data_IF_090084723766
#
_entry.id   IF_090084723766
#
_cell.length_a   1.000
_cell.length_b   1.000
_cell.length_c   1.000
_cell.angle_alpha   90.00
_cell.angle_beta   90.00
_cell.angle_gamma   90.00
#
_symmetry.space_group_name_H-M   'P 1'
#
loop_
_entity.id
_entity.type
_entity.pdbx_description
1 polymer ?
#
# COMPACT_ATOMS: atom_id res chain seq x y z
N UNK A 1 -15.61 9.75 -0.55
CA UNK A 1 -14.80 9.25 -1.88
C UNK A 1 -14.64 7.63 -2.46
N UNK A 2 -13.84 7.35 -1.74
CA UNK A 2 -13.89 5.74 -2.17
C UNK A 2 -14.68 4.69 -1.88
N UNK A 3 -15.76 4.88 -1.60
CA UNK A 3 -17.48 4.08 -1.68
C UNK A 3 -17.62 4.22 -2.66
N UNK A 4 -18.12 5.69 -3.44
CA UNK A 4 -18.72 5.37 -4.39
C UNK A 4 -17.74 5.21 -5.57
N UNK A 5 -16.58 5.26 -5.51
CA UNK A 5 -15.47 5.14 -6.42
C UNK A 5 -15.94 3.35 -6.55
N UNK A 6 -15.81 2.71 -5.84
CA UNK A 6 -15.93 1.41 -5.11
C UNK A 6 -17.39 0.38 -5.86
N UNK A 7 -18.21 1.30 -5.66
CA UNK A 7 -20.05 1.20 -5.99
C UNK A 7 -19.62 1.10 -7.90
N UNK A 8 -18.80 2.14 -8.25
CA UNK A 8 -19.12 2.17 -9.72
C UNK A 8 -17.98 1.47 -10.57
N UNK A 9 -17.34 1.13 -10.09
CA UNK A 9 -15.92 0.41 -10.50
C UNK A 9 -16.72 -1.25 -10.48
N UNK A 10 -17.58 -1.61 -9.93
CA UNK A 10 -18.04 -2.79 -9.45
C UNK A 10 -19.08 -3.09 -10.62
N UNK A 11 -19.76 -1.78 -10.87
CA UNK A 11 -21.07 -1.87 -11.72
C UNK A 11 -20.12 -1.51 -13.17
N UNK A 12 -19.58 -1.01 -13.31
CA UNK A 12 -18.67 -0.81 -15.08
C UNK A 12 -17.86 -1.95 -15.56
N UNK A 13 -17.48 -2.90 -14.65
CA UNK A 13 -16.50 -3.90 -14.95
C UNK A 13 -15.37 -3.82 -15.56
N UNK A 14 -15.05 -2.35 -14.51
CA UNK A 14 -13.63 -1.77 -15.09
C UNK A 14 -12.74 -2.83 -14.56
N UNK A 15 -11.22 -3.60 -15.89
CA UNK A 15 -10.41 -4.14 -15.80
C UNK A 15 -9.26 -3.91 -14.81
N UNK A 16 -9.11 -2.30 -14.51
CA UNK A 16 -8.23 -1.86 -14.17
C UNK A 16 -8.51 -0.39 -13.05
N UNK A 17 -7.91 -0.25 -12.01
CA UNK A 17 -8.35 1.04 -10.76
C UNK A 17 -7.45 1.35 -10.62
N UNK A 18 -7.01 2.53 -10.69
CA UNK A 18 -5.94 3.16 -10.17
C UNK A 18 -6.10 4.51 -9.12
N UNK A 19 -5.91 4.51 -7.41
CA UNK A 19 -6.05 4.97 -6.73
C UNK A 19 -4.46 6.11 -6.25
N UNK A 20 -4.43 7.43 -6.55
CA UNK A 20 -3.18 7.74 -5.99
C UNK A 20 -3.65 8.70 -4.69
N UNK A 21 -2.99 8.49 -3.39
CA UNK A 21 -3.28 9.10 -2.43
C UNK A 21 -4.66 9.29 -2.09
N UNK A 22 -5.25 8.58 -2.20
CA UNK A 22 -6.86 8.22 -1.67
C UNK A 22 -7.27 8.03 -0.58
N UNK A 23 -6.36 7.88 0.34
CA UNK A 23 -6.15 7.79 1.68
C UNK A 23 -5.61 9.29 2.63
N UNK A 24 -5.47 10.53 1.52
CA UNK A 24 -5.07 11.44 2.59
C UNK A 24 -6.26 12.11 3.38
N UNK A 25 -6.10 12.58 4.77
CA UNK A 25 -6.63 13.02 6.09
C UNK A 25 -7.22 11.54 6.25
N UNK A 26 -6.69 10.39 6.47
CA UNK A 26 -7.11 9.15 6.78
C UNK A 26 -6.16 8.54 7.49
N UNK A 27 -6.70 7.94 9.24
CA UNK A 27 -5.54 7.51 9.74
C UNK A 27 -6.53 5.86 10.74
N UNK A 28 -5.20 5.25 11.18
CA UNK A 28 -6.00 4.26 12.41
C UNK A 28 -7.27 3.28 11.54
N UNK A 29 -8.06 2.97 12.33
CA UNK A 29 -9.05 2.25 11.96
C UNK A 29 -9.41 2.44 10.62
N UNK A 30 -9.84 3.83 9.98
CA UNK A 30 -10.23 4.24 9.38
C UNK A 30 -9.46 3.72 8.21
N UNK A 31 -7.94 3.33 7.78
CA UNK A 31 -7.36 3.25 6.67
C UNK A 31 -7.41 1.91 6.93
N UNK A 32 -7.40 0.71 8.02
CA UNK A 32 -7.53 -0.48 7.81
C UNK A 32 -8.98 -1.19 7.11
N UNK A 33 -9.86 -0.10 7.53
CA UNK A 33 -11.07 -0.79 6.99
C UNK A 33 -11.09 -0.13 5.21
N UNK A 34 -10.36 0.80 5.01
CA UNK A 34 -10.28 1.28 3.29
C UNK A 34 -9.78 0.46 2.83
N UNK A 35 -8.32 -0.20 3.31
CA UNK A 35 -7.39 -1.70 2.88
C UNK A 35 -7.80 -2.79 2.50
N UNK A 36 -8.67 -2.95 3.21
CA UNK A 36 -10.34 -4.06 3.41
C UNK A 36 -10.98 -3.67 2.10
N UNK A 37 -12.06 -2.55 1.91
CA UNK A 37 -12.49 -2.40 0.61
C UNK A 37 -11.75 -2.20 -0.47
N UNK A 38 -10.04 -1.85 -0.59
CA UNK A 38 -9.16 -2.46 -1.52
C UNK A 38 -9.28 -3.77 -2.27
N UNK A 39 -8.82 -4.41 -1.04
CA UNK A 39 -8.55 -5.93 -0.98
C UNK A 39 -9.93 -6.36 -1.85
N UNK A 40 -10.99 -6.33 -0.80
CA UNK A 40 -12.42 -6.84 -1.54
C UNK A 40 -12.38 -6.68 -3.38
N UNK A 41 -12.44 -5.29 -4.04
CA UNK A 41 -12.25 -4.58 -5.12
C UNK A 41 -11.06 -5.15 -5.90
N UNK A 42 -9.81 -5.65 -5.27
CA UNK A 42 -9.11 -6.11 -6.20
C UNK A 42 -9.32 -8.23 -6.93
N UNK A 43 -10.35 -8.67 -5.86
CA UNK A 43 -11.18 -9.66 -6.03
C UNK A 43 -11.49 -9.67 -7.78
N UNK A 44 -12.18 -8.58 -8.66
CA UNK A 44 -12.86 -8.44 -9.36
C UNK A 44 -11.97 -7.64 -10.51
N UNK A 45 -11.32 -6.75 -10.34
CA UNK A 45 -10.15 -5.98 -11.21
C UNK A 45 -8.92 -6.06 -10.17
N UNK A 46 -7.87 -5.52 -11.48
CA UNK A 46 -6.65 -5.39 -10.58
C UNK A 46 -6.87 -3.67 -10.39
N UNK A 47 -6.18 -3.80 -9.01
CA UNK A 47 -6.38 -2.02 -8.54
C UNK A 47 -4.93 -2.12 -7.85
N UNK A 48 -4.52 -0.77 -8.37
CA UNK A 48 -3.07 0.05 -8.05
C UNK A 48 -3.25 1.41 -6.88
N UNK A 49 -2.97 0.89 -5.92
CA UNK A 49 -2.75 2.07 -4.66
C UNK A 49 -1.55 2.46 -4.58
N UNK A 50 -1.17 4.01 -4.82
CA UNK A 50 -0.03 4.67 -4.27
C UNK A 50 -0.47 5.45 -3.16
N UNK A 51 0.06 4.94 -1.93
CA UNK A 51 0.01 5.43 -0.64
C UNK A 51 1.23 4.84 0.10
N UNK A 52 0.97 6.14 1.27
CA UNK A 52 2.46 5.96 1.98
C UNK A 52 1.75 5.51 3.60
N UNK A 53 0.22 4.75 3.48
CA UNK A 53 0.10 3.79 4.68
C UNK A 53 0.01 2.52 4.98
N UNK A 54 0.95 2.15 5.92
CA UNK A 54 0.85 0.94 6.00
C UNK A 54 -0.18 -0.19 6.06
N UNK A 55 -1.02 0.01 6.55
CA UNK A 55 -2.20 -0.13 6.87
C UNK A 55 -2.99 -0.72 5.44
N UNK A 56 -2.82 0.04 4.14
CA UNK A 56 -3.28 -0.22 3.38
C UNK A 56 -2.44 -0.88 2.08
N UNK A 57 -0.65 -0.66 2.18
CA UNK A 57 0.37 -1.52 1.50
C UNK A 57 0.46 -2.80 1.92
N UNK A 58 0.15 -3.03 3.28
CA UNK A 58 -0.05 -4.50 3.59
C UNK A 58 -0.96 -4.99 3.16
N UNK A 59 -2.36 -4.60 2.54
CA UNK A 59 -3.16 -5.30 2.15
C UNK A 59 -3.43 -5.78 0.48
N UNK A 60 -1.88 -4.87 0.10
CA UNK A 60 -1.73 -5.56 -1.15
C UNK A 60 -1.51 -7.02 -1.23
N UNK A 61 -1.75 -7.24 -2.64
CA UNK A 61 -0.97 -8.83 -3.23
C UNK A 61 0.38 -8.64 -3.78
N UNK A 62 0.84 -7.96 -4.14
CA UNK A 62 2.29 -6.99 -5.05
C UNK A 62 2.33 -5.82 -4.30
N UNK A 63 3.97 -5.43 -3.94
CA UNK A 63 4.09 -4.13 -3.30
C UNK A 63 5.09 -4.22 -3.98
N UNK A 64 5.38 -2.34 -4.25
CA UNK A 64 6.13 -2.10 -4.98
C UNK A 64 6.82 -1.07 -3.68
N UNK A 65 8.15 -0.73 -4.12
CA UNK A 65 8.63 0.26 -3.64
C UNK A 65 9.12 1.57 -4.93
N UNK A 66 8.91 2.68 -4.40
CA UNK A 66 9.66 3.82 -5.15
C UNK A 66 10.71 4.72 -4.57
N UNK A 67 11.90 4.17 -4.90
CA UNK A 67 13.01 5.37 -4.20
C UNK A 67 14.08 5.74 -5.56
N UNK A 68 14.66 7.09 -4.79
CA UNK A 68 15.77 7.98 -5.98
C UNK A 68 17.14 7.41 -5.68
N UNK A 69 17.30 6.93 -6.70
CA UNK A 69 18.74 7.21 -6.91
C UNK A 69 19.89 8.30 -7.31
N UNK A 70 20.93 8.60 -7.13
CA UNK A 70 22.07 9.64 -7.21
C UNK A 70 22.74 8.93 -8.18
N UNK A 71 23.06 9.53 -9.51
CA UNK A 71 23.88 9.19 -10.24
C UNK A 71 24.85 10.38 -10.62
N UNK A 72 26.11 10.39 -11.66
CA UNK A 72 26.79 11.94 -11.94
C UNK A 72 26.03 12.15 -13.32
N UNK A 73 24.68 12.02 -13.85
CA UNK A 73 24.15 12.59 -14.32
C UNK A 73 22.54 13.01 -13.70
N UNK A 74 22.49 13.27 -12.41
CA UNK A 74 21.54 13.49 -11.85
C UNK A 74 20.61 12.24 -10.82
N UNK A 75 19.36 12.93 -10.27
CA UNK A 75 18.41 11.99 -9.40
C UNK A 75 17.44 11.32 -10.13
N UNK A 76 17.57 10.03 -10.22
CA UNK A 76 16.50 8.82 -10.80
C UNK A 76 15.61 8.31 -10.38
N UNK A 77 14.25 8.14 -9.96
CA UNK A 77 12.96 7.89 -9.79
C UNK A 77 12.91 6.28 -10.27
N UNK A 78 13.20 5.04 -9.53
CA UNK A 78 12.45 3.70 -9.58
C UNK A 78 11.79 3.44 -8.88
N UNK A 79 11.57 2.34 -9.36
CA UNK A 79 10.52 1.12 -8.81
C UNK A 79 10.95 -0.25 -8.66
N UNK A 80 10.51 -0.49 -7.55
CA UNK A 80 11.20 -2.59 -7.66
C UNK A 80 10.30 -3.30 -7.20
N UNK A 81 10.06 -4.19 -7.51
CA UNK A 81 8.87 -5.31 -6.36
C UNK A 81 9.81 -5.60 -5.22
N UNK A 82 8.90 -6.24 -4.29
CA UNK A 82 9.60 -6.25 -2.83
C UNK A 82 9.10 -8.10 -2.67
N UNK A 83 10.15 -8.77 -2.13
CA UNK A 83 9.72 -9.92 -1.90
C UNK A 83 8.83 -10.53 -0.92
N UNK A 84 7.90 -11.43 -0.32
CA UNK A 84 7.05 -11.52 0.66
C UNK A 84 8.43 -11.57 1.94
N UNK A 85 9.67 -12.23 1.83
CA UNK A 85 9.94 -12.07 3.31
C UNK A 85 10.47 -10.69 3.38
N UNK A 86 10.73 -9.23 2.56
CA UNK A 86 11.18 -8.37 2.68
C UNK A 86 9.95 -7.40 3.13
N UNK A 87 8.88 -7.70 2.76
CA UNK A 87 7.77 -7.15 3.09
C UNK A 87 7.61 -6.53 4.64
N UNK A 88 7.57 -7.30 5.41
CA UNK A 88 7.76 -6.80 7.07
C UNK A 88 8.65 -5.90 7.32
N UNK A 89 9.83 -5.92 6.84
CA UNK A 89 11.11 -5.28 7.25
C UNK A 89 10.30 -3.72 6.62
N UNK A 90 9.64 -3.92 5.24
CA UNK A 90 9.27 -2.19 4.68
C UNK A 90 8.27 -1.96 5.01
N UNK A 91 7.17 -2.54 5.85
CA UNK A 91 6.20 -1.90 6.32
C UNK A 91 6.71 -1.85 7.98
N UNK A 92 7.51 -2.22 8.99
CA UNK A 92 7.47 -1.89 9.72
C UNK A 92 8.49 -0.08 9.65
N UNK A 93 8.87 -0.51 8.42
CA UNK A 93 9.73 1.25 8.28
C UNK A 93 8.68 2.21 7.69
N UNK A 94 7.98 2.18 6.84
CA UNK A 94 6.68 2.75 7.16
C UNK A 94 5.98 3.17 8.34
N UNK A 95 5.75 2.20 9.55
CA UNK A 95 5.31 2.43 10.73
C UNK A 95 6.18 3.28 11.55
N UNK A 96 7.39 3.28 11.44
CA UNK A 96 8.56 3.80 12.14
C UNK A 96 9.45 4.86 10.78
N UNK A 97 10.71 4.65 11.22
CA UNK A 97 12.31 4.88 10.86
C UNK A 97 12.66 3.85 10.24
N UNK A 98 14.00 4.63 9.33
CA UNK A 98 14.45 3.47 8.42
C UNK A 98 14.95 1.99 9.10
N UNK A 99 15.15 2.21 10.67
CA UNK A 99 15.85 1.12 11.39
C UNK A 99 14.44 0.84 12.39
N UNK A 100 13.71 -0.05 11.89
CA UNK A 100 12.37 -0.23 12.93
C UNK A 100 12.80 -1.12 13.85
N UNK A 101 12.89 -0.76 15.12
CA UNK A 101 12.45 -1.46 16.47
C UNK A 101 11.39 -2.50 16.31
N UNK A 102 11.41 -4.05 17.52
CA UNK A 102 11.48 -4.71 17.54
C UNK A 102 9.67 -4.62 17.59
N UNK A 103 9.26 -3.17 18.21
CA UNK A 103 7.87 -3.15 18.25
C UNK A 103 6.84 -3.55 16.60
N UNK A 104 7.83 -2.27 16.31
CA UNK A 104 7.76 -1.74 14.52
C UNK A 104 7.21 -3.46 14.03
N UNK A 105 8.21 -3.92 14.06
CA UNK A 105 8.28 -5.42 13.46
C UNK A 105 7.07 -6.10 13.88
N UNK A 106 6.68 -6.26 15.03
CA UNK A 106 5.77 -6.70 15.80
C UNK A 106 3.70 -6.26 15.37
N UNK A 107 3.89 -4.88 14.23
CA UNK A 107 2.85 -4.46 14.14
C UNK A 107 2.72 -4.63 12.38
N UNK A 108 4.05 -4.41 12.06
CA UNK A 108 3.63 -4.90 10.64
C UNK A 108 3.77 -6.51 10.61
N UNK A 109 4.03 -7.41 11.25
CA UNK A 109 3.40 -8.92 10.59
C UNK A 109 2.06 -9.05 11.37
N UNK A 110 1.54 -8.19 12.25
CA UNK A 110 0.37 -8.20 12.87
C UNK A 110 -0.74 -7.51 11.31
N UNK A 111 -0.30 -5.83 10.93
CA UNK A 111 -0.94 -6.09 9.67
C UNK A 111 -1.02 -6.88 8.60
N UNK A 112 -0.10 -7.46 8.40
CA UNK A 112 0.23 -8.31 7.04
C UNK A 112 -0.52 -10.01 6.82
N UNK A 113 -0.93 -10.42 9.02
CA UNK A 113 -1.40 -11.53 8.84
C UNK A 113 -3.25 -11.18 8.29
N UNK A 114 -3.55 -9.68 9.05
CA UNK A 114 -4.42 -9.39 8.65
C UNK A 114 -4.99 -9.26 7.37
#
# INVERSE_FOLDING_TARGET
>A
MLIIKSLIAAKKSLPTIIFDEIDTGVSGEIANRMGHIMKSMSGNMQLIAITHLPQIAAKGQNHFIVYKEHNDTGAHTRIKPIADIERVNVIAQMLSTDNPGEAAIANAKELLSN
#
